data_IF_361033033187
#
_entry.id   IF_361033033187
#
_cell.length_a   1.000
_cell.length_b   1.000
_cell.length_c   1.000
_cell.angle_alpha   90.00
_cell.angle_beta   90.00
_cell.angle_gamma   90.00
#
_symmetry.space_group_name_H-M   'P 1'
#
loop_
_entity.id
_entity.type
_entity.pdbx_description
1 polymer ?
#
# COMPACT_ATOMS: atom_id res chain seq x y z
N UNK A 1 2.88 5.30 33.79
CA UNK A 1 1.36 6.02 32.69
C UNK A 1 1.46 5.41 31.92
N UNK A 2 0.76 4.47 31.52
CA UNK A 2 0.60 3.88 29.94
C UNK A 2 0.30 4.91 29.39
N UNK A 3 1.41 5.83 28.19
CA UNK A 3 0.90 6.26 27.59
C UNK A 3 0.11 5.58 26.48
N UNK A 4 -1.67 5.69 26.16
CA UNK A 4 -1.92 4.88 24.96
C UNK A 4 -1.19 5.08 23.94
N UNK A 5 -0.96 5.13 23.13
CA UNK A 5 0.13 5.09 21.96
C UNK A 5 -1.10 5.18 21.02
N UNK A 6 -2.35 5.76 20.54
CA UNK A 6 -3.12 5.10 19.31
C UNK A 6 -2.29 4.66 18.36
N UNK A 7 -2.86 3.63 17.65
CA UNK A 7 -2.10 3.62 16.23
C UNK A 7 -2.58 5.01 15.15
N UNK A 8 -1.39 5.13 14.64
CA UNK A 8 -1.57 6.56 13.83
C UNK A 8 -2.36 5.85 12.82
N UNK A 9 -3.35 6.52 12.02
CA UNK A 9 -4.32 6.51 11.18
C UNK A 9 -5.80 7.36 11.26
N UNK A 10 -6.54 6.44 10.29
CA UNK A 10 -6.66 5.57 9.91
C UNK A 10 -5.74 5.39 8.49
N UNK A 11 -5.13 4.50 7.72
CA UNK A 11 -4.55 5.07 6.46
C UNK A 11 -5.51 3.90 5.48
N UNK A 12 -6.11 4.97 4.17
CA UNK A 12 -6.44 4.10 3.61
C UNK A 12 -6.15 3.66 2.47
N UNK A 13 -5.79 2.19 2.58
CA UNK A 13 -5.09 1.59 1.55
C UNK A 13 -5.83 0.83 0.42
N UNK A 14 -5.50 1.14 -1.15
CA UNK A 14 -5.65 0.49 -2.25
C UNK A 14 -4.58 -0.56 -2.72
N UNK A 15 -4.62 -1.90 -2.85
CA UNK A 15 -4.41 -2.39 -4.03
C UNK A 15 -4.20 -2.54 -5.27
N UNK A 16 -3.17 -3.23 -6.02
CA UNK A 16 -3.72 -3.00 -7.79
C UNK A 16 -3.05 -4.31 -7.64
N UNK A 17 -3.94 -5.87 -7.96
CA UNK A 17 -2.71 -6.97 -8.21
C UNK A 17 -3.94 -7.64 -8.34
N UNK A 18 -3.96 -8.27 -10.14
CA UNK A 18 -4.57 -9.08 -10.46
C UNK A 18 -5.51 -10.62 -9.64
N UNK A 19 -4.57 -10.69 -8.70
CA UNK A 19 -4.89 -12.31 -7.99
C UNK A 19 -5.22 -11.36 -6.36
N UNK A 20 -6.56 -10.65 -6.45
CA UNK A 20 -7.14 -9.99 -5.13
C UNK A 20 -6.97 -11.11 -3.61
N UNK A 21 -6.95 -12.23 -3.88
CA UNK A 21 -6.65 -13.14 -2.49
C UNK A 21 -5.19 -13.06 -2.12
N UNK A 22 -4.31 -13.01 -2.99
CA UNK A 22 -2.45 -12.69 -2.94
C UNK A 22 -2.65 -11.52 -1.96
N UNK A 23 -3.61 -10.24 -2.77
CA UNK A 23 -3.53 -8.71 -2.23
C UNK A 23 -3.93 -8.90 -0.34
N UNK A 24 -5.09 -9.14 -0.61
CA UNK A 24 -6.00 -9.32 0.81
C UNK A 24 -5.00 -10.12 1.89
N UNK A 25 -4.14 -10.96 1.22
CA UNK A 25 -3.08 -11.96 2.17
C UNK A 25 -2.21 -10.91 3.09
N UNK A 26 -1.51 -10.31 1.89
CA UNK A 26 -0.32 -9.80 1.96
C UNK A 26 -0.10 -8.63 3.03
N UNK A 27 -1.63 -7.77 2.48
CA UNK A 27 -1.60 -6.51 3.28
C UNK A 27 -2.49 -7.07 4.26
N UNK A 28 -3.07 -8.12 4.45
CA UNK A 28 -3.94 -8.33 6.10
C UNK A 28 -2.45 -8.33 6.74
N UNK A 29 -1.36 -9.45 6.69
CA UNK A 29 -0.59 -9.39 7.47
C UNK A 29 0.45 -8.42 7.79
N UNK A 30 0.77 -7.30 6.56
CA UNK A 30 1.21 -5.81 7.38
C UNK A 30 0.49 -5.51 7.96
N UNK A 31 -0.79 -4.99 7.88
CA UNK A 31 -1.80 -4.38 8.39
C UNK A 31 -1.32 -5.08 9.89
N UNK A 32 -1.15 -6.31 10.45
CA UNK A 32 -1.25 -7.21 11.63
C UNK A 32 0.34 -6.94 12.27
N UNK A 33 0.93 -6.69 11.29
CA UNK A 33 2.49 -6.12 12.32
C UNK A 33 2.60 -5.14 12.71
N UNK A 34 1.77 -4.02 11.45
CA UNK A 34 2.03 -2.55 11.93
C UNK A 34 1.11 -1.85 12.98
N UNK A 35 0.19 -2.99 13.33
CA UNK A 35 -1.62 -2.41 14.34
C UNK A 35 -0.92 -2.18 15.32
N UNK A 36 0.05 -2.14 16.08
CA UNK A 36 0.04 -1.28 17.67
C UNK A 36 0.64 -0.03 17.05
N UNK A 37 1.33 0.03 15.97
CA UNK A 37 2.09 1.59 15.57
C UNK A 37 1.08 2.37 14.16
N UNK A 38 0.47 1.36 13.44
CA UNK A 38 -0.63 2.06 12.28
C UNK A 38 -2.00 1.25 12.32
N UNK A 39 -2.73 1.84 12.01
CA UNK A 39 -4.14 1.66 11.53
C UNK A 39 -4.33 1.90 10.20
N UNK A 40 -3.79 0.59 9.45
CA UNK A 40 -4.53 0.36 8.19
C UNK A 40 -5.44 -0.48 7.82
N UNK A 41 -6.01 0.52 6.82
CA UNK A 41 -7.27 0.13 6.53
C UNK A 41 -7.59 -0.25 4.68
N UNK A 42 -7.34 -1.77 4.86
CA UNK A 42 -7.65 -1.71 3.00
C UNK A 42 -9.23 -2.26 2.54
N UNK A 43 -9.39 -1.08 1.39
CA UNK A 43 -10.78 -0.41 0.85
C UNK A 43 -11.01 -1.25 -0.49
N UNK A 44 -10.16 -0.82 -1.49
CA UNK A 44 -10.47 -1.57 -2.48
C UNK A 44 -9.00 -2.44 -3.00
N UNK A 45 -9.14 -3.56 -4.46
CA UNK A 45 -8.50 -3.74 -4.88
C UNK A 45 -8.78 -3.41 -6.19
N UNK A 46 -7.54 -2.93 -7.44
CA UNK A 46 -7.46 -3.29 -8.59
C UNK A 46 -7.28 -4.44 -9.25
N UNK A 47 -7.55 -5.18 -10.14
CA UNK A 47 -7.46 -6.56 -10.77
C UNK A 47 -7.20 -5.60 -12.37
N UNK A 48 -7.10 -4.36 -12.45
CA UNK A 48 -6.77 -3.68 -13.88
C UNK A 48 -6.20 -2.25 -13.67
N UNK A 49 -5.66 -1.85 -14.49
CA UNK A 49 -4.70 -0.69 -14.56
C UNK A 49 -5.78 0.27 -14.62
N UNK A 50 -6.85 0.45 -15.84
CA UNK A 50 -7.94 1.10 -15.70
C UNK A 50 -8.59 1.56 -14.73
N UNK A 51 -8.47 0.66 -14.01
CA UNK A 51 -9.64 0.75 -12.78
C UNK A 51 -9.00 1.51 -11.23
N UNK A 52 -7.53 1.55 -11.65
CA UNK A 52 -7.04 2.98 -10.62
C UNK A 52 -7.41 4.18 -10.26
N UNK A 53 -8.05 4.67 -11.56
CA UNK A 53 -8.10 5.90 -11.34
C UNK A 53 -9.89 5.81 -10.85
N UNK A 54 -10.51 5.24 -11.02
CA UNK A 54 -11.80 5.01 -10.40
C UNK A 54 -12.04 4.36 -8.81
N UNK A 55 -11.16 3.71 -8.56
CA UNK A 55 -10.73 3.51 -7.76
C UNK A 55 -10.00 4.30 -6.76
N UNK A 56 -8.90 5.16 -7.03
CA UNK A 56 -8.47 6.48 -6.33
C UNK A 56 -9.40 7.45 -5.97
N UNK A 57 -9.98 7.62 -7.07
CA UNK A 57 -11.28 8.63 -7.07
C UNK A 57 -11.87 8.53 -5.80
N UNK A 58 -13.09 7.54 -6.13
CA UNK A 58 -13.75 7.00 -4.76
C UNK A 58 -13.49 6.76 -3.75
N UNK A 59 -12.64 5.75 -3.81
CA UNK A 59 -12.15 5.99 -2.05
C UNK A 59 -10.73 6.69 -1.19
N UNK A 60 -10.20 7.27 -1.84
CA UNK A 60 -9.31 8.54 -1.83
C UNK A 60 -8.45 8.26 -0.48
N UNK A 61 -8.07 6.92 -1.13
CA UNK A 61 -7.04 6.46 -0.27
C UNK A 61 -5.49 7.54 0.20
N UNK A 62 -4.80 7.09 1.02
CA UNK A 62 -3.54 7.37 1.29
C UNK A 62 -2.82 7.00 0.74
N UNK A 63 -2.67 5.71 0.50
CA UNK A 63 -1.81 4.77 0.03
C UNK A 63 -2.18 3.69 -1.06
N UNK A 64 -1.02 3.95 -1.97
CA UNK A 64 -1.57 2.56 -3.13
C UNK A 64 -0.29 1.61 -3.23
N UNK A 65 -0.82 0.39 -3.25
CA UNK A 65 0.24 -0.83 -3.14
C UNK A 65 0.17 -1.05 -4.79
N UNK A 66 0.92 -1.62 -5.75
CA UNK A 66 1.50 -1.98 -6.95
C UNK A 66 1.90 -3.23 -6.60
N UNK A 67 1.62 -4.66 -6.77
CA UNK A 67 1.73 -5.50 -7.08
C UNK A 67 3.35 -6.39 -7.80
N UNK A 68 4.05 -6.86 -7.34
CA UNK A 68 5.36 -7.11 -8.17
C UNK A 68 5.38 -8.14 -9.41
N UNK A 69 4.06 -8.07 -9.64
CA UNK A 69 3.45 -9.10 -10.74
C UNK A 69 3.57 -7.99 -12.06
N UNK A 70 3.41 -7.06 -11.93
CA UNK A 70 3.09 -5.73 -13.14
C UNK A 70 4.99 -5.25 -13.42
N UNK A 71 4.96 -5.06 -14.80
CA UNK A 71 6.23 -4.64 -15.65
C UNK A 71 6.53 -3.40 -14.41
N UNK A 72 7.31 -2.75 -14.56
CA UNK A 72 7.90 -1.88 -14.47
C UNK A 72 7.37 -0.56 -15.28
N UNK A 73 7.12 -0.65 -16.42
CA UNK A 73 6.22 0.41 -16.91
C UNK A 73 4.84 0.54 -16.80
N UNK A 74 4.32 -0.89 -16.44
CA UNK A 74 2.90 -0.78 -15.51
C UNK A 74 2.55 -0.43 -14.78
N UNK A 75 3.53 -0.37 -13.75
CA UNK A 75 3.56 -0.43 -12.11
C UNK A 75 4.34 1.62 -12.57
N UNK A 76 4.47 2.06 -13.33
CA UNK A 76 4.77 3.67 -13.62
C UNK A 76 3.44 4.04 -13.47
N UNK A 77 2.96 3.77 -14.75
CA UNK A 77 1.56 4.14 -15.23
C UNK A 77 0.65 3.83 -14.48
N UNK A 78 0.51 2.90 -13.47
CA UNK A 78 -0.22 2.82 -12.40
C UNK A 78 0.40 3.89 -11.61
N UNK A 79 1.11 3.82 -10.46
CA UNK A 79 1.53 5.13 -10.27
C UNK A 79 1.24 6.48 -10.35
N UNK A 80 1.94 6.67 -11.18
CA UNK A 80 1.61 7.86 -12.12
C UNK A 80 -0.06 8.31 -12.29
N UNK A 81 -1.25 7.42 -12.96
CA UNK A 81 -2.36 7.35 -12.55
C UNK A 81 -3.28 7.91 -10.87
N UNK A 82 -2.43 7.21 -10.13
CA UNK A 82 -3.04 7.40 -9.05
C UNK A 82 -2.58 9.24 -8.42
N UNK A 83 -0.96 9.37 -8.80
CA UNK A 83 -0.72 10.71 -8.33
C UNK A 83 -1.65 11.58 -9.23
N UNK A 84 -2.02 11.55 -10.22
CA UNK A 84 -2.49 12.62 -11.30
C UNK A 84 -4.00 12.86 -10.62
N UNK A 85 -4.71 12.00 -9.78
CA UNK A 85 -6.03 11.77 -9.10
C UNK A 85 -5.57 12.60 -7.86
N UNK A 86 -4.61 11.90 -7.12
CA UNK A 86 -4.33 12.33 -5.76
C UNK A 86 -2.88 12.77 -5.76
N UNK A 87 -2.47 13.49 -5.79
CA UNK A 87 -1.00 14.24 -5.71
C UNK A 87 -0.12 14.00 -4.55
N UNK A 88 -0.91 13.77 -3.40
CA UNK A 88 -0.59 13.50 -1.71
C UNK A 88 -0.74 12.27 -1.79
N UNK A 89 -1.04 11.33 -2.42
CA UNK A 89 -0.55 9.66 -2.34
C UNK A 89 0.46 8.96 -2.41
N UNK A 90 0.44 8.16 -0.95
CA UNK A 90 1.70 7.25 -0.62
C UNK A 90 1.55 6.28 -2.00
N UNK A 91 2.48 6.19 -2.81
CA UNK A 91 2.89 4.98 -3.83
C UNK A 91 3.96 4.39 -3.39
N UNK A 92 3.92 2.92 -4.00
CA UNK A 92 4.95 1.90 -3.14
C UNK A 92 4.65 0.83 -4.46
N UNK A 93 5.64 0.68 -5.15
CA UNK A 93 5.08 -0.26 -5.98
C UNK A 93 6.84 -1.71 -5.71
N UNK A 94 5.84 -3.08 -5.69
CA UNK A 94 6.47 -4.04 -4.74
C UNK A 94 7.89 -4.14 -6.08
N UNK A 95 9.10 -4.10 -5.99
CA UNK A 95 10.07 -4.97 -7.19
C UNK A 95 9.85 -6.59 -7.59
N UNK A 96 9.53 -5.86 -8.78
CA UNK A 96 9.38 -7.29 -9.95
C UNK A 96 10.55 -8.29 -9.47
N UNK A 97 9.76 -9.78 -9.41
CA UNK A 97 10.47 -10.64 -9.06
C UNK A 97 10.95 -10.98 -7.12
N UNK A 98 10.58 -10.40 -7.00
CA UNK A 98 10.97 -10.26 -5.28
C UNK A 98 10.02 -11.18 -4.56
N UNK A 99 8.87 -11.62 -5.25
CA UNK A 99 8.38 -12.98 -4.62
C UNK A 99 8.54 -14.15 -4.70
N UNK A 100 8.98 -14.62 -6.20
CA UNK A 100 9.96 -15.47 -6.89
C UNK A 100 10.98 -15.74 -6.22
N UNK A 101 11.92 -14.48 -6.02
CA UNK A 101 13.31 -15.17 -5.18
C UNK A 101 13.60 -14.91 -3.94
N UNK A 102 12.04 -14.51 -2.99
CA UNK A 102 12.72 -14.35 -1.60
C UNK A 102 11.03 -15.15 -1.30
N UNK A 103 9.86 -15.18 -2.00
CA UNK A 103 8.68 -15.91 -1.12
C UNK A 103 7.76 -14.28 -0.78
N UNK A 104 6.77 -15.16 -0.72
CA UNK A 104 5.50 -14.20 -0.16
C UNK A 104 5.89 -13.67 1.44
N UNK A 105 6.48 -14.29 1.94
CA UNK A 105 7.06 -14.16 3.38
C UNK A 105 7.94 -12.57 3.54
N UNK A 106 8.53 -12.67 2.38
CA UNK A 106 9.68 -11.89 2.59
C UNK A 106 9.31 -10.27 1.59
N UNK A 107 7.89 -10.24 1.17
CA UNK A 107 7.45 -9.20 0.86
C UNK A 107 6.54 -8.60 2.08
N UNK A 108 6.31 -8.92 2.76
CA UNK A 108 5.39 -8.83 4.15
C UNK A 108 6.91 -8.33 4.80
N UNK A 109 7.80 -8.56 5.15
CA UNK A 109 8.72 -7.91 5.78
C UNK A 109 9.38 -6.93 5.50
N UNK A 110 9.65 -6.95 3.73
CA UNK A 110 9.91 -5.41 3.34
C UNK A 110 9.38 -4.39 3.52
N UNK A 111 7.70 -5.00 2.99
CA UNK A 111 6.86 -3.60 3.25
C UNK A 111 6.74 -3.23 4.71
N UNK A 112 7.03 -4.46 6.13
CA UNK A 112 6.89 -3.96 7.15
C UNK A 112 8.44 -2.91 7.74
N UNK A 113 9.14 -3.22 7.33
CA UNK A 113 10.21 -2.44 7.10
C UNK A 113 10.24 -1.34 6.53
N UNK A 114 9.59 -1.05 5.11
CA UNK A 114 9.86 0.16 4.74
C UNK A 114 8.43 1.49 4.71
N UNK A 115 7.47 0.79 5.28
CA UNK A 115 6.12 1.39 5.40
C UNK A 115 6.19 2.46 6.51
N UNK A 116 6.74 1.91 7.83
CA UNK A 116 7.00 3.12 8.59
C UNK A 116 7.74 4.49 8.34
N UNK A 117 8.51 4.69 7.94
CA UNK A 117 9.55 5.91 7.92
C UNK A 117 8.68 6.51 6.69
N UNK A 118 8.26 5.16 5.46
CA UNK A 118 6.67 6.25 4.43
C UNK A 118 5.83 6.99 5.53
N UNK A 119 5.27 6.08 6.19
CA UNK A 119 4.09 6.79 6.95
C UNK A 119 4.22 7.74 7.59
N UNK A 120 5.34 7.79 8.05
CA UNK A 120 5.91 9.18 9.44
C UNK A 120 6.07 10.08 8.91
N UNK A 121 6.91 10.25 7.46
CA UNK A 121 6.96 11.01 6.92
C UNK A 121 5.62 12.16 5.75
N UNK A 122 4.71 10.59 5.75
CA UNK A 122 3.52 11.70 5.12
C UNK A 122 2.66 12.49 6.05
N UNK A 123 2.47 11.26 7.45
CA UNK A 123 1.97 11.86 8.72
C UNK A 123 2.45 13.27 9.21
N UNK A 124 3.75 13.46 9.62
CA UNK A 124 4.47 14.76 9.67
C UNK A 124 4.05 15.78 8.92
N UNK A 125 3.73 15.81 7.60
CA UNK A 125 3.14 16.73 6.79
C UNK A 125 2.15 17.35 6.80
N UNK A 126 1.07 16.62 7.93
CA UNK A 126 -0.49 16.87 8.43
C UNK A 126 -0.87 16.88 9.99
N UNK A 127 0.56 16.69 10.37
CA UNK A 127 -0.03 17.29 11.94
C UNK A 127 0.44 18.86 12.52
#
# INVERSE_FOLDING_TARGET
>A
MVSTNMPKGPFKLVTVNTAPERAKRLVGRVAQNLQETYEIQHLHNCERIDEVQAAVRENQPDLLFCASMWSAEEAEQILSIAREVNPNIITYAIPHGLQVEQGPDAIVEHLTQKLPPILEASYGQNS
#
